data_IF_634164489372
#
_entry.id   IF_634164489372
#
_cell.length_a   1.000
_cell.length_b   1.000
_cell.length_c   1.000
_cell.angle_alpha   90.00
_cell.angle_beta   90.00
_cell.angle_gamma   90.00
#
_symmetry.space_group_name_H-M   'P 1'
#
loop_
_entity.id
_entity.type
_entity.pdbx_description
1 polymer ?
#
# COMPACT_ATOMS: atom_id res chain seq x y z
N UNK A 1 -8.41 3.62 -0.05
CA UNK A 1 -9.39 3.08 -0.51
C UNK A 1 -8.66 1.92 -1.43
N UNK A 2 -7.82 2.76 -2.29
CA UNK A 2 -7.48 1.67 -3.62
C UNK A 2 -6.88 0.70 -2.90
N UNK A 3 -5.91 0.38 -2.31
CA UNK A 3 -5.19 -0.55 -1.70
C UNK A 3 -6.05 -1.76 -1.21
N UNK A 4 -7.20 -1.31 -0.42
CA UNK A 4 -7.76 -2.38 0.07
C UNK A 4 -9.02 -2.60 -1.27
N UNK A 5 -9.53 -2.06 -2.18
CA UNK A 5 -10.09 -2.11 -3.44
C UNK A 5 -9.40 -3.74 -4.28
N UNK A 6 -7.89 -3.46 -4.73
CA UNK A 6 -7.16 -3.96 -5.20
C UNK A 6 -6.80 -4.92 -4.34
N UNK A 7 -6.84 -5.21 -3.07
CA UNK A 7 -7.10 -7.18 -2.48
C UNK A 7 -7.80 -7.09 -2.19
N UNK A 8 -9.14 -6.86 -2.45
CA UNK A 8 -10.47 -7.21 -2.44
C UNK A 8 -10.67 -7.97 -3.66
N UNK A 9 -10.18 -7.54 -4.80
CA UNK A 9 -10.61 -7.63 -6.33
C UNK A 9 -9.44 -8.86 -6.85
N UNK A 10 -8.21 -9.06 -6.33
CA UNK A 10 -7.58 -10.28 -5.69
C UNK A 10 -8.18 -11.33 -5.26
N UNK A 11 -7.97 -11.03 -3.91
CA UNK A 11 -7.94 -11.96 -2.72
C UNK A 11 -9.08 -12.43 -2.48
N UNK A 12 -10.57 -12.03 -3.00
CA UNK A 12 -12.04 -12.51 -2.96
C UNK A 12 -12.73 -12.41 -4.35
N UNK A 13 -12.37 -11.72 -5.18
CA UNK A 13 -13.12 -11.62 -6.68
C UNK A 13 -11.86 -12.53 -7.61
N UNK A 14 -10.66 -12.95 -7.34
CA UNK A 14 -9.75 -13.81 -8.19
C UNK A 14 -9.58 -12.80 -9.46
N UNK A 15 -9.93 -11.67 -9.56
CA UNK A 15 -9.41 -10.81 -10.34
C UNK A 15 -8.02 -10.55 -11.02
N UNK A 16 -7.57 -10.45 -12.15
CA UNK A 16 -6.27 -10.57 -12.43
C UNK A 16 -6.21 -8.56 -12.84
N UNK A 17 -5.50 -8.35 -11.97
CA UNK A 17 -4.90 -7.34 -11.67
C UNK A 17 -3.38 -6.50 -12.66
N UNK A 18 -2.91 -7.25 -13.17
CA UNK A 18 -2.00 -7.24 -14.16
C UNK A 18 -2.02 -6.28 -15.00
N UNK A 19 -3.49 -6.45 -15.93
CA UNK A 19 -4.42 -5.33 -16.51
C UNK A 19 -4.58 -3.96 -16.16
N UNK A 20 -4.39 -2.72 -16.95
CA UNK A 20 -4.89 -1.43 -16.53
C UNK A 20 -6.05 -1.17 -16.36
N UNK A 21 -6.84 -1.93 -17.47
CA UNK A 21 -8.19 -2.30 -17.35
C UNK A 21 -9.03 -2.77 -16.46
N UNK A 22 -8.31 -3.92 -15.74
CA UNK A 22 -8.61 -4.24 -14.59
C UNK A 22 -8.79 -3.07 -13.59
N UNK A 23 -7.52 -2.22 -13.17
CA UNK A 23 -7.34 -1.17 -12.81
C UNK A 23 -8.31 -0.07 -12.80
N UNK A 24 -8.29 -0.03 -13.64
CA UNK A 24 -9.53 1.67 -14.23
C UNK A 24 -10.94 0.73 -13.59
N UNK A 25 -11.08 -0.25 -13.83
CA UNK A 25 -12.40 -0.42 -13.49
C UNK A 25 -12.66 -0.31 -11.89
N UNK A 26 -11.45 -1.03 -11.22
CA UNK A 26 -11.85 -0.57 -10.01
C UNK A 26 -11.71 1.01 -8.91
N UNK A 27 -10.99 1.41 -10.36
CA UNK A 27 -11.14 3.47 -10.32
C UNK A 27 -12.40 3.76 -10.19
N UNK A 28 -13.16 3.47 -11.16
CA UNK A 28 -14.57 3.89 -11.71
C UNK A 28 -15.84 2.91 -10.62
N UNK A 29 -15.15 1.76 -9.88
CA UNK A 29 -15.87 1.27 -9.03
C UNK A 29 -15.93 2.07 -7.38
N UNK A 30 -14.94 3.19 -7.28
CA UNK A 30 -14.56 3.93 -6.54
C UNK A 30 -15.25 5.31 -6.81
N UNK A 31 -15.80 5.65 -7.95
CA UNK A 31 -16.19 7.06 -8.27
C UNK A 31 -15.18 8.01 -8.10
N UNK A 32 -13.77 7.19 -8.81
CA UNK A 32 -12.93 8.02 -9.25
C UNK A 32 -12.91 9.12 -10.36
N UNK A 33 -12.64 10.13 -10.43
CA UNK A 33 -12.72 10.74 -11.89
C UNK A 33 -11.50 10.11 -12.80
N UNK A 34 -11.89 9.68 -14.01
CA UNK A 34 -11.42 8.50 -14.89
C UNK A 34 -10.77 9.57 -15.48
N UNK A 35 -10.62 10.89 -15.74
CA UNK A 35 -9.67 11.36 -16.68
C UNK A 35 -8.56 11.61 -15.80
N UNK A 36 -8.86 11.94 -14.34
CA UNK A 36 -7.70 12.29 -13.53
C UNK A 36 -6.60 11.02 -13.56
N UNK A 37 -7.40 9.83 -13.29
CA UNK A 37 -7.08 8.63 -12.87
C UNK A 37 -6.46 8.02 -13.74
N UNK A 38 -6.64 8.41 -15.35
CA UNK A 38 -5.97 7.98 -16.40
C UNK A 38 -4.81 8.72 -16.63
N UNK A 39 -4.87 10.19 -16.32
CA UNK A 39 -3.48 10.90 -16.81
C UNK A 39 -2.86 10.48 -15.36
N UNK A 40 -3.24 10.26 -14.38
CA UNK A 40 -2.24 9.54 -13.27
C UNK A 40 -1.44 8.73 -13.36
N UNK A 41 -2.40 7.14 -14.22
CA UNK A 41 -1.72 6.43 -14.71
C UNK A 41 -0.25 6.57 -15.69
N UNK A 42 -0.31 7.38 -16.45
CA UNK A 42 0.24 7.53 -17.80
C UNK A 42 1.63 8.26 -17.07
N UNK A 43 1.40 9.31 -16.13
CA UNK A 43 2.36 10.12 -14.66
C UNK A 43 3.16 9.09 -14.25
N UNK A 44 2.56 8.05 -13.66
CA UNK A 44 3.03 6.88 -12.74
C UNK A 44 4.52 6.24 -13.32
N UNK A 45 4.20 6.34 -14.69
CA UNK A 45 5.07 4.91 -15.28
C UNK A 45 7.05 5.32 -14.85
N UNK A 46 7.24 6.68 -15.28
CA UNK A 46 8.38 7.07 -15.22
C UNK A 46 8.64 7.20 -13.36
N UNK A 47 7.86 7.20 -12.66
CA UNK A 47 7.85 7.42 -11.40
C UNK A 47 7.93 6.24 -10.35
N UNK A 48 7.41 5.48 -10.59
CA UNK A 48 7.00 3.90 -10.75
C UNK A 48 8.44 3.69 -9.71
N UNK A 49 9.49 3.07 -10.84
CA UNK A 49 10.97 3.01 -10.83
C UNK A 49 11.73 3.60 -9.27
N UNK A 50 11.26 5.02 -9.40
CA UNK A 50 11.59 6.22 -7.89
C UNK A 50 11.12 5.78 -6.74
N UNK A 51 9.99 5.45 -6.92
CA UNK A 51 8.95 5.15 -5.66
C UNK A 51 9.69 3.82 -5.23
N UNK A 52 9.69 2.36 -6.09
CA UNK A 52 10.69 1.49 -5.53
C UNK A 52 12.07 1.52 -5.05
N UNK A 53 12.99 2.23 -5.61
CA UNK A 53 13.88 2.32 -4.85
C UNK A 53 14.07 2.95 -3.66
N UNK A 54 13.49 4.01 -3.68
CA UNK A 54 12.75 5.06 -2.52
C UNK A 54 12.71 3.69 -1.16
N UNK A 55 11.81 3.25 -1.81
CA UNK A 55 10.80 2.12 -0.94
C UNK A 55 12.16 0.93 -0.04
N UNK A 56 12.59 0.09 -1.45
CA UNK A 56 13.67 -0.99 -1.11
C UNK A 56 14.92 -0.01 -0.14
N UNK A 57 14.91 0.93 -0.17
CA UNK A 57 16.70 1.72 0.52
C UNK A 57 16.27 2.20 1.92
N UNK A 58 14.80 2.50 1.83
CA UNK A 58 13.66 2.41 3.41
C UNK A 58 14.33 0.82 3.86
N UNK A 59 13.87 -0.25 3.37
CA UNK A 59 13.97 -1.20 3.67
C UNK A 59 15.59 -2.00 4.00
N UNK A 60 16.26 -1.48 3.01
CA UNK A 60 17.72 -2.00 3.77
C UNK A 60 18.14 -0.78 4.93
N UNK A 61 18.07 0.42 5.24
CA UNK A 61 18.12 1.37 6.22
C UNK A 61 17.42 0.52 7.27
N UNK A 62 16.27 0.24 7.32
CA UNK A 62 15.82 -0.30 8.41
C UNK A 62 15.72 -1.87 8.46
N UNK A 63 16.66 -2.18 8.11
CA UNK A 63 16.82 -4.40 8.08
C UNK A 63 15.20 -4.85 8.13
N UNK A 64 14.26 -4.47 7.16
CA UNK A 64 13.21 -4.99 6.69
C UNK A 64 13.38 -6.19 5.44
N UNK A 65 13.14 -7.20 5.92
CA UNK A 65 13.27 -8.18 5.00
C UNK A 65 12.25 -8.81 3.89
N UNK A 66 10.90 -7.86 4.54
CA UNK A 66 9.80 -8.02 3.84
C UNK A 66 8.38 -7.38 4.27
N UNK A 67 7.31 -8.09 3.59
CA UNK A 67 6.24 -7.36 3.95
C UNK A 67 5.07 -7.92 4.14
N UNK A 68 3.88 -7.76 5.38
CA UNK A 68 4.25 -6.37 6.02
C UNK A 68 4.79 -5.60 6.84
N UNK A 69 5.75 -4.45 6.90
CA UNK A 69 6.45 -3.89 8.15
C UNK A 69 5.76 -2.18 8.18
N UNK A 70 5.98 -2.05 9.27
CA UNK A 70 5.55 -0.88 9.78
C UNK A 70 6.85 -0.21 10.45
N UNK A 71 6.47 1.02 10.33
CA UNK A 71 7.45 1.83 11.17
C UNK A 71 7.26 2.79 11.71
N UNK A 72 7.12 3.55 12.61
CA UNK A 72 6.43 4.40 13.24
C UNK A 72 7.47 5.51 13.86
N UNK A 73 7.37 6.29 13.09
CA UNK A 73 7.88 8.03 14.16
C UNK A 73 7.39 8.12 15.49
N UNK A 74 7.93 8.07 16.73
CA UNK A 74 7.33 8.12 17.59
C UNK A 74 8.06 9.24 18.33
N UNK A 75 8.24 9.90 18.79
CA UNK A 75 8.92 11.59 19.28
C UNK A 75 10.01 11.79 17.63
N UNK A 76 11.22 11.87 18.45
CA UNK A 76 12.15 11.45 17.18
C UNK A 76 12.95 10.15 17.22
N UNK A 77 12.19 9.22 17.44
CA UNK A 77 12.88 7.78 17.27
C UNK A 77 11.90 7.13 15.99
N UNK A 78 12.51 6.52 15.38
CA UNK A 78 11.69 5.62 14.50
C UNK A 78 11.58 4.27 14.92
N UNK A 79 10.64 3.64 15.08
CA UNK A 79 10.26 2.34 15.76
C UNK A 79 9.70 1.14 15.18
N UNK A 80 10.02 0.28 14.69
CA UNK A 80 9.71 -1.17 14.35
C UNK A 80 8.63 -1.70 15.07
N UNK A 81 7.23 -2.01 14.41
CA UNK A 81 6.12 -2.32 15.40
C UNK A 81 6.01 -3.36 15.23
N UNK A 82 5.57 -4.42 15.90
CA UNK A 82 5.63 -5.68 15.72
C UNK A 82 4.14 -6.16 15.39
N UNK A 83 4.05 -5.79 14.19
CA UNK A 83 2.39 -5.62 13.41
C UNK A 83 2.02 -7.32 13.48
N UNK A 84 2.76 -8.53 13.30
CA UNK A 84 2.49 -9.88 13.42
C UNK A 84 1.84 -9.84 15.11
N UNK A 85 2.00 -9.17 15.68
CA UNK A 85 1.44 -9.32 17.29
C UNK A 85 -0.47 -9.01 17.17
N UNK A 86 -0.27 -8.35 16.43
CA UNK A 86 -1.74 -7.64 16.31
C UNK A 86 -2.84 -8.06 14.85
N UNK A 87 -1.92 -8.87 14.36
CA UNK A 87 -3.19 -9.98 13.57
C UNK A 87 -3.95 -10.19 14.23
N UNK A 88 -5.93 -9.80 13.35
CA UNK A 88 -7.09 -9.52 14.07
C UNK A 88 -7.22 -9.20 15.57
N UNK A 89 -6.25 -8.32 15.86
CA UNK A 89 -6.27 -7.87 16.82
C UNK A 89 -6.24 -5.85 16.60
N UNK A 90 -7.35 -5.95 16.25
CA UNK A 90 -7.68 -3.87 16.25
C UNK A 90 -7.81 -3.12 16.85
N UNK A 91 -8.20 -3.64 18.20
CA UNK A 91 -8.16 -2.97 19.56
C UNK A 91 -6.33 -2.55 20.16
N UNK A 92 -5.84 -3.47 20.05
CA UNK A 92 -4.54 -3.73 20.00
C UNK A 92 -3.58 -2.88 19.40
N UNK A 93 -3.79 -2.63 17.96
CA UNK A 93 -3.13 -2.21 16.83
C UNK A 93 -3.52 -0.82 17.28
N UNK A 94 -4.87 -0.33 17.39
CA UNK A 94 -4.96 0.97 17.89
C UNK A 94 -4.47 1.38 19.07
N UNK A 95 -4.00 1.10 20.34
CA UNK A 95 -3.92 1.05 21.36
C UNK A 95 -1.87 1.16 21.34
N UNK A 96 -1.41 0.28 20.64
CA UNK A 96 0.10 0.88 20.21
C UNK A 96 0.68 2.00 19.33
N UNK A 97 -0.63 2.51 18.70
CA UNK A 97 -0.36 3.86 17.62
C UNK A 97 -0.55 5.14 18.62
N UNK A 98 -0.97 5.05 19.73
CA UNK A 98 -0.89 6.36 20.40
C UNK A 98 0.08 6.53 21.40
#
# INVERSE_FOLDING_TARGET
VMLKSIQQAHYVNGAKLDEIAALRNLAMSLALDLNEWDFGIELSEPKLYQALEASHTLMKEYEISGYPSVIAEIGDELKRLPISAYYGNVPGWEACLK
#
